data_IF_386008808226
#
_entry.id   IF_386008808226
#
_cell.length_a   1.000
_cell.length_b   1.000
_cell.length_c   1.000
_cell.angle_alpha   90.00
_cell.angle_beta   90.00
_cell.angle_gamma   90.00
#
_symmetry.space_group_name_H-M   'P 1'
#
loop_
_entity.id
_entity.type
_entity.pdbx_description
1 polymer ?
#
# COMPACT_ATOMS: atom_id res chain seq x y z
N UNK A 1 -10.60 14.40 16.23
CA UNK A 1 -9.51 15.01 15.39
C UNK A 1 -10.16 14.09 13.64
N UNK A 2 -10.60 12.72 13.53
CA UNK A 2 -10.70 12.44 12.28
C UNK A 2 -11.86 14.00 11.36
N UNK A 3 -12.94 14.05 11.91
CA UNK A 3 -14.09 14.41 11.46
C UNK A 3 -14.07 15.92 10.78
N UNK A 4 -12.99 16.66 10.89
CA UNK A 4 -11.88 17.71 10.58
C UNK A 4 -12.03 17.51 8.82
N UNK A 5 -11.05 16.45 8.79
CA UNK A 5 -10.36 16.15 7.82
C UNK A 5 -11.45 15.71 6.79
N UNK A 6 -12.57 15.39 6.96
CA UNK A 6 -13.16 14.28 6.38
C UNK A 6 -14.48 16.23 5.98
N UNK A 7 -14.57 17.13 6.28
CA UNK A 7 -15.03 17.95 6.55
C UNK A 7 -14.03 18.62 5.37
N UNK A 8 -12.81 18.97 5.50
CA UNK A 8 -12.18 19.04 4.72
C UNK A 8 -12.26 18.60 3.25
N UNK A 9 -12.00 17.22 2.89
CA UNK A 9 -12.28 16.74 1.65
C UNK A 9 -13.91 17.21 1.07
N UNK A 10 -14.92 16.89 1.89
CA UNK A 10 -16.45 17.23 1.47
C UNK A 10 -15.90 18.72 0.83
N UNK A 11 -15.64 19.84 1.39
CA UNK A 11 -15.15 21.41 1.16
C UNK A 11 -15.02 20.88 -0.47
N UNK A 12 -13.48 20.33 -0.30
CA UNK A 12 -12.70 20.20 -1.31
C UNK A 12 -13.12 19.92 -2.81
N UNK A 13 -13.84 18.65 -2.72
CA UNK A 13 -14.77 18.21 -3.60
C UNK A 13 -15.85 19.20 -4.29
N UNK A 14 -16.70 19.70 -3.15
CA UNK A 14 -17.96 20.45 -3.55
C UNK A 14 -17.57 21.24 -4.03
N UNK A 15 -16.47 22.53 -4.00
CA UNK A 15 -15.61 23.46 -4.29
C UNK A 15 -15.59 22.99 -6.31
N UNK A 16 -14.85 21.94 -6.46
CA UNK A 16 -14.45 21.38 -7.96
C UNK A 16 -15.73 20.93 -8.63
N UNK A 17 -16.51 20.47 -8.33
CA UNK A 17 -17.88 19.62 -8.54
C UNK A 17 -18.89 20.47 -7.76
N UNK A 18 -19.29 21.33 -8.34
CA UNK A 18 -20.41 22.28 -7.75
C UNK A 18 -22.32 21.01 -7.93
N UNK A 19 -22.18 20.42 -9.18
CA UNK A 19 -22.79 19.58 -9.19
C UNK A 19 -23.03 17.84 -8.87
N UNK A 20 -21.96 17.38 -8.41
CA UNK A 20 -22.22 16.06 -7.38
C UNK A 20 -23.11 16.28 -6.33
N UNK A 21 -23.95 14.87 -6.05
CA UNK A 21 -24.68 14.77 -5.35
C UNK A 21 -23.80 14.53 -4.16
N UNK A 22 -23.96 14.63 -2.50
CA UNK A 22 -23.47 14.43 -1.18
C UNK A 22 -22.86 13.00 -1.88
N UNK A 23 -24.48 11.73 -1.91
CA UNK A 23 -24.07 10.36 -2.10
C UNK A 23 -22.56 10.33 -3.12
N UNK A 24 -22.43 10.91 -4.29
CA UNK A 24 -21.50 10.42 -4.52
C UNK A 24 -19.71 11.15 -3.99
N UNK A 25 -20.34 12.22 -3.35
CA UNK A 25 -19.32 13.34 -2.31
C UNK A 25 -18.54 11.86 -1.37
N UNK A 26 -19.64 11.71 -0.63
CA UNK A 26 -19.58 10.52 0.54
C UNK A 26 -18.65 9.21 -0.18
N UNK A 27 -18.96 8.69 -1.24
CA UNK A 27 -18.57 7.46 -1.77
C UNK A 27 -17.19 7.85 -2.20
N UNK A 28 -16.89 9.26 -2.30
CA UNK A 28 -15.43 9.63 -2.99
C UNK A 28 -14.34 9.56 -2.00
N UNK A 29 -14.85 10.21 -0.46
CA UNK A 29 -14.28 10.78 0.35
C UNK A 29 -14.27 8.57 0.94
N UNK A 30 -15.03 7.92 0.77
CA UNK A 30 -14.87 6.48 1.32
C UNK A 30 -13.76 5.94 0.33
N UNK A 31 -13.64 5.69 -0.90
CA UNK A 31 -12.21 5.18 -1.32
C UNK A 31 -11.53 6.18 -1.26
N UNK A 32 -10.91 7.18 -0.89
CA UNK A 32 -9.91 7.95 -0.44
C UNK A 32 -9.38 7.40 0.49
N UNK A 33 -10.56 7.12 1.93
CA UNK A 33 -10.24 6.32 3.01
C UNK A 33 -9.56 5.11 3.47
N UNK A 34 -10.43 4.26 1.94
CA UNK A 34 -9.54 2.85 1.80
C UNK A 34 -8.33 2.70 1.11
N UNK A 35 -8.35 3.54 0.23
CA UNK A 35 -6.90 4.03 -0.34
C UNK A 35 -6.02 3.84 0.57
N UNK A 36 -6.25 5.23 1.65
CA UNK A 36 -4.92 5.61 2.45
C UNK A 36 -4.14 4.48 3.36
N UNK A 37 -6.00 3.61 3.70
CA UNK A 37 -5.82 2.68 4.62
C UNK A 37 -4.71 0.83 3.84
N UNK A 38 -5.14 1.03 2.56
CA UNK A 38 -4.21 0.17 1.73
C UNK A 38 -2.61 0.57 2.28
N UNK A 39 -2.70 1.80 1.63
CA UNK A 39 -1.19 2.19 1.76
C UNK A 39 -0.48 2.42 2.71
N UNK A 40 -1.17 2.69 3.70
CA UNK A 40 -0.70 2.22 5.31
C UNK A 40 0.18 1.14 5.53
N UNK A 41 -1.04 -0.06 5.14
CA UNK A 41 -0.67 -1.49 5.33
C UNK A 41 0.54 -1.47 4.59
N UNK A 42 0.41 -1.34 3.08
CA UNK A 42 2.01 -1.57 2.11
C UNK A 42 2.93 -0.87 3.23
N UNK A 43 2.66 -0.02 3.81
CA UNK A 43 3.57 0.56 3.50
C UNK A 43 4.41 -0.12 5.12
N UNK A 44 3.48 -0.75 6.43
CA UNK A 44 3.94 -1.56 7.09
C UNK A 44 5.01 -2.95 7.04
N UNK A 45 3.88 -3.33 5.93
CA UNK A 45 4.86 -4.42 5.38
C UNK A 45 5.82 -4.27 4.31
N UNK A 46 6.15 -3.14 3.46
CA UNK A 46 7.45 -2.74 3.10
C UNK A 46 8.02 -2.30 4.76
N UNK A 47 8.09 -1.41 5.21
CA UNK A 47 9.12 -1.63 6.58
C UNK A 47 9.66 -3.11 6.79
N UNK A 48 8.49 -3.56 7.23
CA UNK A 48 8.66 -5.32 7.74
C UNK A 48 10.14 -6.23 7.06
N UNK A 49 9.65 -5.98 5.35
CA UNK A 49 10.90 -6.45 4.74
C UNK A 49 11.71 -5.59 4.14
N UNK A 50 11.83 -4.49 4.88
CA UNK A 50 13.41 -3.66 4.43
C UNK A 50 14.30 -3.95 6.13
N UNK A 51 13.18 -3.96 6.72
CA UNK A 51 13.72 -4.58 7.97
C UNK A 51 14.58 -6.34 8.10
N UNK A 52 13.62 -7.10 7.61
CA UNK A 52 14.25 -8.44 6.66
C UNK A 52 14.89 -8.53 5.94
N UNK A 53 15.37 -7.60 4.88
CA UNK A 53 16.45 -6.95 4.08
C UNK A 53 17.30 -6.81 5.09
N UNK A 54 17.88 -6.03 6.06
CA UNK A 54 18.73 -5.67 6.95
C UNK A 54 18.65 -6.79 7.94
N UNK A 55 18.07 -8.11 7.78
CA UNK A 55 19.05 -9.09 9.02
C UNK A 55 19.16 -10.20 7.88
N UNK A 56 18.83 -10.49 6.37
CA UNK A 56 19.06 -11.33 5.60
C UNK A 56 20.22 -11.05 5.05
N UNK A 57 21.20 -10.05 5.03
CA UNK A 57 21.94 -9.55 4.71
C UNK A 57 23.37 -10.33 5.90
N UNK A 58 22.45 -10.47 7.15
CA UNK A 58 24.00 -11.16 8.15
C UNK A 58 23.83 -12.81 7.98
N UNK A 59 22.48 -13.11 7.36
CA UNK A 59 22.68 -14.08 7.11
C UNK A 59 23.52 -15.01 5.97
N UNK A 60 24.43 -16.01 6.53
CA UNK A 60 25.34 -16.78 5.93
C UNK A 60 24.58 -17.88 4.93
N UNK A 61 23.88 -17.79 3.76
CA UNK A 61 22.93 -18.53 3.25
C UNK A 61 23.86 -20.05 2.60
N UNK A 62 25.15 -19.77 2.64
CA UNK A 62 26.16 -20.89 2.07
C UNK A 62 25.94 -20.90 0.79
N UNK A 63 26.06 -21.66 0.43
CA UNK A 63 25.39 -22.24 -1.31
C UNK A 63 24.14 -22.51 -1.75
N UNK A 64 23.07 -22.02 -0.42
CA UNK A 64 21.85 -22.30 -0.70
C UNK A 64 20.94 -21.11 -2.00
N UNK A 65 21.80 -20.26 -2.31
CA UNK A 65 21.09 -19.37 -3.29
C UNK A 65 21.69 -19.99 -4.86
N UNK A 66 22.67 -20.47 -4.82
CA UNK A 66 22.89 -20.92 -6.09
C UNK A 66 22.04 -22.51 -6.44
N UNK A 67 21.40 -23.38 -5.85
CA UNK A 67 20.99 -24.08 -5.63
C UNK A 67 19.34 -24.11 -5.91
N UNK A 68 18.87 -22.46 -5.22
CA UNK A 68 17.26 -21.72 -5.65
C UNK A 68 17.64 -21.91 -7.27
N UNK A 69 18.59 -20.46 -7.69
CA UNK A 69 18.80 -20.57 -9.27
C UNK A 69 18.47 -21.87 -10.09
N UNK A 70 19.59 -22.66 -9.80
CA UNK A 70 19.75 -23.84 -10.65
C UNK A 70 18.62 -24.33 -11.08
N UNK A 71 17.64 -24.46 -9.65
CA UNK A 71 16.08 -25.63 -10.40
C UNK A 71 15.22 -24.86 -10.43
N UNK A 72 15.13 -23.38 -10.05
CA UNK A 72 13.84 -22.32 -10.20
C UNK A 72 13.48 -22.09 -12.05
N UNK A 73 14.49 -22.36 -12.76
CA UNK A 73 14.44 -21.93 -14.20
C UNK A 73 13.99 -23.46 -15.00
N UNK A 74 14.62 -24.76 -14.06
CA UNK A 74 13.94 -25.94 -14.87
C UNK A 74 12.51 -26.29 -15.38
N UNK A 75 11.47 -25.74 -14.70
CA UNK A 75 10.19 -25.64 -15.31
C UNK A 75 9.30 -25.08 -16.17
N UNK A 76 9.82 -24.02 -17.00
CA UNK A 76 9.66 -23.10 -17.77
C UNK A 76 9.80 -23.48 -19.36
N UNK A 77 10.30 -24.69 -19.73
CA UNK A 77 10.36 -24.94 -21.39
C UNK A 77 9.23 -26.29 -20.97
#
# INVERSE_FOLDING_TARGET
>A
MGHRFVRMLHHHIRSREPSLSNAAIALRIAKIMILLTATTNLVYMASDNFQLHDVLHIVDFGSWPDDFLKNSFKDSI
#
